data_IF_411353974070
#
_entry.id   IF_411353974070
#
_cell.length_a   1.000
_cell.length_b   1.000
_cell.length_c   1.000
_cell.angle_alpha   90.00
_cell.angle_beta   90.00
_cell.angle_gamma   90.00
#
_symmetry.space_group_name_H-M   'P 1'
#
loop_
_entity.id
_entity.type
_entity.pdbx_description
1 polymer ?
#
# COMPACT_ATOMS: atom_id res chain seq x y z
N UNK A 1 6.19 -15.05 -25.77
CA UNK A 1 6.80 -15.19 -24.60
C UNK A 1 7.34 -14.25 -23.52
N UNK A 2 6.55 -13.21 -23.74
CA UNK A 2 6.60 -12.09 -22.11
C UNK A 2 4.99 -11.86 -21.12
N UNK A 3 4.55 -12.81 -20.84
CA UNK A 3 3.42 -12.99 -19.89
C UNK A 3 4.23 -13.25 -18.32
N UNK A 4 4.76 -14.23 -18.59
CA UNK A 4 4.84 -15.19 -17.07
C UNK A 4 5.90 -15.37 -15.97
N UNK A 5 6.69 -13.83 -15.93
CA UNK A 5 8.16 -13.80 -15.39
C UNK A 5 8.06 -12.65 -14.47
N UNK A 6 6.89 -11.90 -14.04
CA UNK A 6 6.34 -11.12 -12.89
C UNK A 6 5.93 -11.69 -11.93
N UNK A 7 5.39 -12.99 -11.17
CA UNK A 7 4.62 -13.79 -10.55
C UNK A 7 5.81 -13.51 -9.46
N UNK A 8 6.41 -12.54 -8.93
CA UNK A 8 6.93 -12.77 -7.80
C UNK A 8 5.56 -12.62 -6.62
N UNK A 9 5.74 -13.84 -6.09
CA UNK A 9 4.79 -14.04 -4.86
C UNK A 9 5.58 -12.90 -3.86
N UNK A 10 4.90 -12.09 -3.43
CA UNK A 10 5.16 -10.84 -2.52
C UNK A 10 4.93 -11.21 -0.74
N UNK A 11 5.25 -12.35 -0.90
CA UNK A 11 4.74 -13.30 0.66
C UNK A 11 5.53 -12.39 1.98
N UNK A 12 5.98 -11.70 1.95
CA UNK A 12 6.59 -10.79 2.83
C UNK A 12 6.96 -9.60 2.87
N UNK A 13 6.41 -8.68 2.25
CA UNK A 13 6.96 -7.07 2.16
C UNK A 13 5.97 -6.51 2.86
N UNK A 14 5.27 -6.35 3.56
CA UNK A 14 4.39 -5.68 4.43
C UNK A 14 5.08 -5.76 5.85
N UNK A 15 5.20 -6.90 6.44
CA UNK A 15 5.88 -6.99 7.80
C UNK A 15 7.48 -6.55 7.57
N UNK A 16 8.26 -6.67 6.41
CA UNK A 16 9.73 -5.80 6.15
C UNK A 16 9.70 -4.31 5.90
N UNK A 17 8.63 -3.45 5.52
CA UNK A 17 8.36 -2.42 5.31
C UNK A 17 7.97 -2.31 6.93
N UNK A 18 7.28 -2.42 7.39
CA UNK A 18 6.37 -2.26 8.88
C UNK A 18 7.42 -2.36 9.83
N UNK A 19 8.39 -3.67 9.81
CA UNK A 19 10.00 -3.97 11.05
C UNK A 19 10.48 -3.01 11.07
N UNK A 20 10.87 -2.03 9.99
CA UNK A 20 12.09 -0.91 10.18
C UNK A 20 11.40 0.12 10.84
N UNK A 21 9.94 0.42 10.85
CA UNK A 21 8.84 1.27 11.42
C UNK A 21 9.09 1.12 13.07
N UNK A 22 9.49 -0.24 13.23
CA UNK A 22 8.87 -0.87 14.60
C UNK A 22 9.78 -0.23 15.89
N UNK A 23 10.98 0.96 15.71
CA UNK A 23 11.35 1.89 16.84
C UNK A 23 10.23 2.52 17.26
N UNK A 24 9.51 3.42 16.62
CA UNK A 24 7.94 4.39 17.40
C UNK A 24 6.91 3.98 16.15
N UNK A 25 5.76 3.22 17.33
CA UNK A 25 4.57 3.26 16.78
C UNK A 25 3.87 4.55 16.69
N UNK A 26 3.66 4.83 15.34
CA UNK A 26 3.10 5.66 14.29
C UNK A 26 1.76 5.69 14.31
N UNK A 27 1.31 5.73 14.28
CA UNK A 27 -0.76 6.09 14.32
C UNK A 27 -0.82 5.98 12.73
N UNK A 28 0.12 6.46 12.22
CA UNK A 28 0.00 6.72 10.57
C UNK A 28 0.28 5.57 9.93
N UNK A 29 1.21 5.14 9.88
CA UNK A 29 1.73 3.90 9.61
C UNK A 29 0.88 2.38 10.27
N UNK A 30 0.09 2.70 11.23
CA UNK A 30 -0.89 1.38 11.36
C UNK A 30 -2.45 1.88 10.21
N UNK A 31 -2.57 3.13 9.67
CA UNK A 31 -3.11 3.46 9.09
C UNK A 31 -3.48 3.55 7.77
N UNK A 32 -1.94 3.88 7.37
CA UNK A 32 -1.46 3.36 6.36
C UNK A 32 -1.42 1.93 5.53
N UNK A 33 -1.10 1.04 6.45
CA UNK A 33 -0.98 -0.37 6.63
C UNK A 33 -2.43 -1.14 6.63
N UNK A 34 -3.31 -0.54 7.05
CA UNK A 34 -4.78 -0.99 6.98
C UNK A 34 -5.55 -1.32 6.02
N UNK A 35 -5.18 0.27 5.20
CA UNK A 35 -5.64 0.67 3.70
C UNK A 35 -5.28 -0.47 2.87
N UNK A 36 -3.51 -0.39 3.11
CA UNK A 36 -2.94 -1.24 1.82
C UNK A 36 -3.07 -2.50 2.10
N UNK A 37 -3.18 -3.25 3.03
CA UNK A 37 -3.73 -5.00 3.19
C UNK A 37 -5.23 -4.72 2.69
N UNK A 38 -5.82 -4.26 2.11
CA UNK A 38 -6.96 -4.22 1.62
C UNK A 38 -6.67 -4.78 0.14
N UNK A 39 -5.93 -4.20 -0.14
CA UNK A 39 -5.52 -4.86 -1.82
C UNK A 39 -4.83 -6.60 -2.12
N UNK A 40 -4.81 -6.75 -0.68
CA UNK A 40 -4.16 -8.32 -0.64
C UNK A 40 -4.99 -9.35 -0.93
N UNK A 41 -4.82 -10.45 -1.40
CA UNK A 41 -5.68 -11.39 -1.65
C UNK A 41 -6.17 -12.19 -0.46
N UNK A 42 -7.53 -12.07 -0.38
CA UNK A 42 -8.06 -12.99 1.27
C UNK A 42 -8.18 -14.16 1.53
N UNK A 43 -7.30 -14.82 1.02
CA UNK A 43 -6.91 -16.24 0.82
C UNK A 43 -5.38 -16.52 1.40
N UNK A 44 -4.80 -15.83 0.85
CA UNK A 44 -3.18 -15.61 1.16
C UNK A 44 -2.46 -14.73 1.38
N UNK A 45 -3.17 -12.98 1.30
CA UNK A 45 -2.20 -12.05 2.06
C UNK A 45 -1.37 -11.65 0.90
N UNK A 46 -1.38 -12.07 0.23
CA UNK A 46 -0.50 -11.73 -0.89
C UNK A 46 -0.77 -10.98 -1.63
N UNK A 47 0.27 -9.98 -2.19
CA UNK A 47 -0.23 -8.69 -3.10
C UNK A 47 -0.32 -9.37 -4.99
N UNK A 48 -0.82 -9.31 -5.74
CA UNK A 48 -0.79 -9.85 -6.70
C UNK A 48 -0.60 -8.53 -7.91
N UNK A 49 0.41 -8.26 -8.20
CA UNK A 49 1.05 -7.14 -9.41
C UNK A 49 0.96 -7.57 -10.31
N UNK A 50 0.24 -6.95 -11.27
CA UNK A 50 -0.47 -5.31 -11.19
C UNK A 50 -2.34 -5.74 -10.78
N UNK A 51 -2.27 -5.06 -9.73
CA UNK A 51 -4.04 -5.78 -8.94
C UNK A 51 -4.61 -5.86 -9.73
N UNK A 52 -5.49 -6.90 -9.60
CA UNK A 52 -6.82 -7.00 -10.30
C UNK A 52 -8.28 -5.46 -9.53
N UNK A 53 -8.73 -5.22 -10.59
CA UNK A 53 -9.87 -4.39 -10.28
C UNK A 53 -10.43 -4.40 -8.59
N UNK A 54 -10.83 -5.97 -8.25
CA UNK A 54 -11.64 -5.73 -7.55
C UNK A 54 -10.37 -5.53 -6.10
N UNK A 55 -9.02 -5.59 -5.67
CA UNK A 55 -8.27 -5.58 -5.10
C UNK A 55 -7.53 -3.47 -5.32
N UNK A 56 -8.23 -3.13 -6.29
CA UNK A 56 -7.94 -1.66 -6.35
C UNK A 56 -9.28 -1.24 -5.64
N UNK A 57 -10.67 -1.62 -5.79
CA UNK A 57 -11.66 -1.10 -5.68
C UNK A 57 -11.99 -1.18 -3.94
N UNK A 58 -11.46 -2.19 -3.45
CA UNK A 58 -11.43 -2.67 -2.16
C UNK A 58 -10.20 -1.49 -1.22
N UNK A 59 -9.21 -1.05 -2.24
CA UNK A 59 -8.30 -0.45 -1.35
C UNK A 59 -8.96 0.99 -1.37
N UNK A 60 -9.46 1.11 -2.68
CA UNK A 60 -10.29 2.89 -2.88
C UNK A 60 -11.98 2.48 -1.81
N UNK A 61 -12.15 1.65 -1.55
CA UNK A 61 -13.33 1.75 -0.12
C UNK A 61 -12.89 1.71 0.68
N UNK A 62 -11.83 0.91 1.00
CA UNK A 62 -10.88 1.28 2.50
C UNK A 62 -10.46 3.23 3.17
N UNK A 63 -10.08 3.54 1.83
CA UNK A 63 -9.74 5.09 1.83
C UNK A 63 -10.84 5.55 2.33
N UNK A 64 -12.20 5.32 1.49
CA UNK A 64 -13.34 6.63 1.72
C UNK A 64 -13.47 6.13 3.08
N UNK A 65 -14.01 5.21 3.72
CA UNK A 65 -14.48 4.78 4.98
C UNK A 65 -13.38 5.08 6.25
N UNK A 66 -12.28 5.72 5.26
CA UNK A 66 -11.41 6.16 6.72
C UNK A 66 -11.77 7.22 6.84
N UNK A 67 -11.27 8.00 8.25
CA UNK A 67 -11.65 9.28 9.35
C UNK A 67 -10.97 10.33 8.24
N UNK A 68 -11.32 11.18 7.58
CA UNK A 68 -11.38 12.17 6.80
C UNK A 68 -10.15 13.40 7.43
N UNK A 69 -10.40 13.16 8.73
CA UNK A 69 -9.29 13.51 9.77
C UNK A 69 -7.91 13.34 10.03
N UNK A 70 -7.77 12.06 9.62
CA UNK A 70 -7.01 11.13 9.84
C UNK A 70 -6.35 11.20 8.20
N UNK A 71 -6.56 11.44 6.90
CA UNK A 71 -6.21 11.77 5.89
C UNK A 71 -5.61 13.44 5.51
N UNK A 72 -4.66 13.22 6.54
CA UNK A 72 -3.78 14.88 6.61
C UNK A 72 -2.42 14.64 5.56
N UNK A 73 -1.85 15.39 5.94
CA UNK A 73 -0.53 15.67 5.17
C UNK A 73 0.39 14.50 6.12
N UNK A 74 0.47 13.80 7.26
CA UNK A 74 1.28 13.02 7.86
C UNK A 74 0.89 11.85 7.47
N UNK A 75 -0.34 11.50 6.93
CA UNK A 75 -0.67 10.35 6.26
C UNK A 75 0.10 10.46 4.94
N UNK A 76 0.00 11.56 4.09
CA UNK A 76 1.19 11.51 2.91
C UNK A 76 2.44 11.35 3.01
N UNK A 77 3.05 11.71 4.14
CA UNK A 77 4.38 11.69 4.35
C UNK A 77 4.52 10.30 4.55
N UNK A 78 4.00 9.67 5.61
CA UNK A 78 4.04 8.41 5.40
C UNK A 78 3.91 7.19 3.99
N UNK A 79 2.84 7.70 3.43
CA UNK A 79 3.17 7.25 1.90
C UNK A 79 4.20 7.13 1.41
N UNK A 80 5.00 8.34 1.47
CA UNK A 80 5.66 8.90 0.29
C UNK A 80 7.05 8.49 0.68
N UNK A 81 7.21 8.40 2.24
CA UNK A 81 8.69 7.63 3.04
C UNK A 81 8.65 6.29 2.61
N UNK A 82 7.34 5.48 2.71
CA UNK A 82 7.06 4.11 2.65
C UNK A 82 7.84 3.78 0.92
N UNK A 83 7.21 4.81 0.11
CA UNK A 83 7.84 4.47 -1.79
C UNK A 83 9.24 4.52 -1.57
N UNK A 84 9.64 5.59 -1.23
CA UNK A 84 10.89 5.76 -1.15
C UNK A 84 11.76 4.47 -0.60
N UNK A 85 11.62 3.75 0.59
CA UNK A 85 12.12 2.84 1.14
C UNK A 85 11.71 1.46 0.24
N UNK A 86 10.71 1.59 -0.46
CA UNK A 86 9.74 0.22 -1.18
C UNK A 86 11.05 0.64 -2.81
N UNK A 87 11.44 1.36 -2.97
CA UNK A 87 12.20 1.79 -4.31
C UNK A 87 13.21 1.38 -3.94
N UNK A 88 14.35 1.90 -2.70
CA UNK A 88 15.56 1.20 -1.99
C UNK A 88 15.52 -0.18 -1.87
N UNK A 89 14.75 -0.34 -1.53
CA UNK A 89 14.61 -2.52 -1.25
C UNK A 89 14.53 -3.24 -2.30
N UNK A 90 13.89 -2.43 -3.78
CA UNK A 90 13.65 -2.90 -5.11
C UNK A 90 12.37 -3.71 -5.23
N UNK A 91 11.14 -2.94 -4.18
CA UNK A 91 10.38 -3.83 -4.35
C UNK A 91 9.52 -3.02 -5.12
N UNK A 92 9.31 -3.05 -6.36
CA UNK A 92 8.59 -2.18 -7.21
C UNK A 92 7.40 -2.66 -7.72
N UNK A 93 6.87 -3.53 -7.23
CA UNK A 93 4.99 -3.70 -7.04
C UNK A 93 4.83 -3.13 -5.65
N UNK A 94 5.43 -2.64 -4.78
CA UNK A 94 4.61 -2.21 -3.48
C UNK A 94 4.97 -0.73 -4.08
N UNK A 95 5.83 -0.33 -4.99
CA UNK A 95 5.99 1.00 -5.27
C UNK A 95 4.80 1.15 -5.93
N UNK A 96 4.15 0.26 -6.69
CA UNK A 96 3.22 0.62 -8.06
C UNK A 96 1.92 0.86 -6.72
N UNK A 97 1.44 0.09 -5.76
CA UNK A 97 0.47 0.10 -5.02
C UNK A 97 0.58 1.16 -4.04
N UNK A 98 1.70 1.71 -3.80
CA UNK A 98 1.62 2.73 -2.77
C UNK A 98 1.20 3.73 -3.50
N UNK A 99 2.08 3.76 -4.85
CA UNK A 99 1.28 5.26 -5.74
C UNK A 99 -0.58 4.74 -6.47
N UNK A 100 -0.55 3.99 -6.69
CA UNK A 100 -1.97 3.98 -6.71
C UNK A 100 -3.04 4.30 -5.69
N UNK A 101 -2.35 4.21 -4.35
CA UNK A 101 -3.28 4.57 -3.03
C UNK A 101 -3.22 6.26 -2.98
N UNK A 102 -1.80 6.67 -3.22
CA UNK A 102 -1.80 8.54 -3.49
C UNK A 102 -3.05 8.81 -4.41
N UNK A 103 -2.93 8.49 -5.66
CA UNK A 103 -3.39 8.30 -6.46
C UNK A 103 -5.31 8.14 -6.53
N UNK A 104 -5.71 7.64 -5.31
CA UNK A 104 -7.28 7.61 -4.98
C UNK A 104 -7.45 8.13 -3.99
N UNK A 105 -6.53 9.01 -3.12
CA UNK A 105 -6.30 9.66 -2.40
C UNK A 105 -6.79 11.29 -2.82
N UNK A 106 -5.65 11.58 -4.02
CA UNK A 106 -6.05 12.31 -4.95
C UNK A 106 -7.61 13.02 -5.49
N UNK A 107 -7.27 12.19 -5.89
CA UNK A 107 -9.26 11.63 -6.35
C UNK A 107 -10.51 11.93 -5.08
N UNK A 108 -9.96 11.50 -4.14
CA UNK A 108 -10.83 12.49 -3.22
C UNK A 108 -11.17 13.53 -2.67
N UNK A 109 -9.83 14.03 -2.99
CA UNK A 109 -9.54 15.90 -2.55
C UNK A 109 -10.39 16.58 -3.62
N UNK A 110 -10.87 16.30 -4.94
CA UNK A 110 -11.41 16.94 -5.72
C UNK A 110 -13.13 17.10 -5.61
#
# INVERSE_FOLDING_TARGET
EKLSALASNLAATVEAVVSTTQDQLDERARDVEDIVKQASEPSSGEFLVPLSNERIEAMREALVKYDPSKLDESFLSTVDSWIVKSHQDGMDGMVGILQRLLQQYAGLQV
#
